data_IF_804325881150
#
_entry.id   IF_804325881150
#
_cell.length_a   1.000
_cell.length_b   1.000
_cell.length_c   1.000
_cell.angle_alpha   90.00
_cell.angle_beta   90.00
_cell.angle_gamma   90.00
#
_symmetry.space_group_name_H-M   'P 1'
#
loop_
_entity.id
_entity.type
_entity.pdbx_description
1 polymer ?
#
# COMPACT_ATOMS: atom_id res chain seq x y z
N UNK A 1 11.40 38.34 1.56
CA UNK A 1 10.78 37.56 2.74
C UNK A 1 9.56 37.23 1.06
N UNK A 2 9.50 35.96 0.69
CA UNK A 2 8.59 35.31 -0.47
C UNK A 2 7.49 34.35 0.93
N UNK A 3 6.21 35.49 0.90
CA UNK A 3 5.74 34.34 1.85
C UNK A 3 5.02 33.05 0.84
N UNK A 4 5.41 32.08 1.34
CA UNK A 4 4.84 30.82 0.63
C UNK A 4 3.15 30.98 1.08
N UNK A 5 2.70 30.51 0.26
CA UNK A 5 0.90 30.17 0.24
C UNK A 5 1.47 28.90 1.17
N UNK A 6 0.83 28.22 2.24
CA UNK A 6 0.37 27.54 2.36
C UNK A 6 -1.07 27.19 1.98
N UNK A 7 -1.02 26.25 0.37
CA UNK A 7 -1.88 25.60 -0.14
C UNK A 7 -3.24 25.22 0.93
N UNK A 8 -3.88 25.37 0.56
CA UNK A 8 -5.31 24.94 1.46
C UNK A 8 -5.33 23.64 1.55
N UNK A 9 -5.72 22.88 2.62
CA UNK A 9 -6.07 21.36 2.70
C UNK A 9 -6.74 20.50 2.21
N UNK A 10 -6.03 20.17 1.35
CA UNK A 10 -7.15 18.97 -0.13
C UNK A 10 -8.12 17.99 1.22
N UNK A 11 -9.20 18.07 0.43
CA UNK A 11 -10.22 17.05 1.31
C UNK A 11 -9.35 15.95 1.46
N UNK A 12 -9.51 15.08 2.44
CA UNK A 12 -8.69 13.92 2.89
C UNK A 12 -8.84 12.66 1.56
N UNK A 13 -9.84 12.85 1.75
CA UNK A 13 -10.43 11.75 -0.25
C UNK A 13 -10.17 11.81 -1.44
N UNK A 14 -9.23 12.96 -1.19
CA UNK A 14 -9.21 13.29 -2.58
C UNK A 14 -8.26 12.50 -3.40
N UNK A 15 -8.61 11.80 -5.16
CA UNK A 15 -7.15 11.16 -5.49
C UNK A 15 -6.13 12.16 -6.57
N UNK A 16 -5.18 12.13 -7.08
CA UNK A 16 -4.63 12.97 -7.86
C UNK A 16 -5.49 12.76 -9.37
N UNK A 17 -5.69 13.87 -9.94
CA UNK A 17 -6.34 13.94 -10.69
C UNK A 17 -5.88 13.95 -12.38
N UNK A 18 -4.36 12.97 -12.63
CA UNK A 18 -3.25 13.45 -13.43
C UNK A 18 -3.70 12.47 -14.33
N UNK A 19 -2.98 11.97 -15.95
CA UNK A 19 -3.32 10.88 -16.49
C UNK A 19 -2.44 9.85 -16.15
N UNK A 20 -1.25 10.01 -15.11
CA UNK A 20 -0.49 8.54 -14.64
C UNK A 20 -1.79 8.04 -13.65
N UNK A 21 -2.05 9.16 -12.44
CA UNK A 21 -3.68 8.10 -11.66
C UNK A 21 -4.63 7.83 -12.41
N UNK A 22 -4.52 8.26 -13.71
CA UNK A 22 -5.58 7.40 -14.16
C UNK A 22 -5.19 5.91 -15.14
N UNK A 23 -4.09 6.33 -15.54
CA UNK A 23 -3.43 4.82 -15.11
C UNK A 23 -3.20 3.80 -14.91
N UNK A 24 -2.71 4.03 -13.24
CA UNK A 24 -3.10 3.31 -12.57
C UNK A 24 -4.15 2.70 -11.73
N UNK A 25 -5.40 3.70 -12.27
CA UNK A 25 -6.31 3.10 -11.82
C UNK A 25 -6.86 2.15 -12.45
N UNK A 26 -6.54 2.43 -13.90
CA UNK A 26 -7.01 1.42 -15.06
C UNK A 26 -6.54 -0.09 -15.11
N UNK A 27 -5.36 0.53 -14.75
CA UNK A 27 -4.26 -0.97 -14.61
C UNK A 27 -4.97 -1.78 -12.98
N UNK A 28 -4.83 -1.51 -12.32
CA UNK A 28 -5.14 -1.93 -10.97
C UNK A 28 -6.67 -2.79 -10.64
N UNK A 29 -8.16 -1.70 -11.05
CA UNK A 29 -9.09 -1.54 -10.72
C UNK A 29 -9.60 -3.17 -11.62
N UNK A 30 -9.78 -3.53 -12.76
CA UNK A 30 -9.58 -4.34 -12.94
C UNK A 30 -9.33 -6.22 -12.74
N UNK A 31 -8.26 -6.13 -12.33
CA UNK A 31 -7.38 -6.92 -12.18
C UNK A 31 -6.99 -7.46 -10.48
N UNK A 32 -7.65 -6.12 -9.48
CA UNK A 32 -7.75 -6.83 -7.81
C UNK A 32 -9.31 -7.11 -7.35
N UNK A 33 -9.48 -7.76 -6.42
CA UNK A 33 -10.33 -7.91 -5.82
C UNK A 33 -10.88 -6.61 -5.44
N UNK A 34 -12.82 -6.04 -5.06
CA UNK A 34 -12.91 -4.88 -4.69
C UNK A 34 -12.42 -4.38 -3.08
N UNK A 35 -12.10 -5.67 -2.21
CA UNK A 35 -11.56 -5.23 -1.18
C UNK A 35 -9.85 -5.07 -1.03
N UNK A 36 -9.25 -5.11 -2.39
CA UNK A 36 -8.00 -5.21 -1.87
C UNK A 36 -7.73 -3.91 -2.86
N UNK A 37 -8.17 -3.29 -3.92
CA UNK A 37 -8.09 -1.96 -4.59
C UNK A 37 -8.70 -1.20 -3.70
N UNK A 38 -9.62 -1.33 -2.83
CA UNK A 38 -9.96 -0.17 -1.34
C UNK A 38 -8.70 0.14 -0.38
N UNK A 39 -7.99 -1.15 0.07
CA UNK A 39 -7.38 -1.39 0.74
C UNK A 39 -6.52 -0.08 -0.24
N UNK A 40 -5.74 -0.35 -1.22
CA UNK A 40 -4.22 0.43 -1.70
C UNK A 40 -4.71 1.45 -1.76
N UNK A 41 -5.90 2.05 -2.08
CA UNK A 41 -6.69 3.74 -2.29
C UNK A 41 -6.44 4.06 -0.86
N UNK A 42 -6.86 3.50 0.66
CA UNK A 42 -7.05 3.66 1.67
C UNK A 42 -5.74 3.75 2.25
N UNK A 43 -4.38 3.08 1.65
CA UNK A 43 -3.08 3.11 2.34
C UNK A 43 -2.87 4.30 1.63
N UNK A 44 -3.29 4.94 0.57
CA UNK A 44 -2.82 6.44 -0.24
C UNK A 44 -3.32 7.28 0.67
N UNK A 45 -4.58 7.25 1.14
CA UNK A 45 -5.03 8.70 1.89
C UNK A 45 -4.48 8.24 3.43
N UNK A 46 -4.14 7.07 3.62
CA UNK A 46 -3.72 7.48 5.22
C UNK A 46 -2.07 8.01 5.19
N UNK A 47 -1.22 7.82 4.28
CA UNK A 47 0.13 8.13 3.69
C UNK A 47 -0.22 9.65 3.62
N UNK A 48 -1.13 10.00 3.25
CA UNK A 48 -1.01 11.38 2.66
C UNK A 48 -1.25 12.57 4.37
N UNK A 49 -2.04 11.26 5.24
CA UNK A 49 -2.56 12.08 6.48
C UNK A 49 -1.21 11.91 7.50
N UNK A 50 -0.24 11.12 7.49
CA UNK A 50 0.90 10.85 7.95
C UNK A 50 1.66 11.99 7.31
N UNK A 51 1.88 12.12 5.98
CA UNK A 51 2.40 13.39 5.47
C UNK A 51 2.67 14.59 6.06
N UNK A 52 1.20 15.35 6.20
CA UNK A 52 0.80 15.85 6.62
C UNK A 52 0.59 16.18 8.00
N UNK A 53 0.94 15.11 8.71
CA UNK A 53 1.35 15.15 10.27
C UNK A 53 2.89 15.62 10.31
N UNK A 54 3.90 15.14 9.65
CA UNK A 54 5.05 15.01 9.50
C UNK A 54 5.53 16.22 9.19
N UNK A 55 4.48 17.53 8.32
CA UNK A 55 4.95 18.55 7.42
C UNK A 55 5.48 18.28 6.23
N UNK A 56 5.47 17.44 6.22
CA UNK A 56 6.13 16.63 4.77
C UNK A 56 5.50 17.51 3.47
N UNK A 57 5.72 18.40 2.52
CA UNK A 57 5.81 19.01 1.53
C UNK A 57 5.55 18.11 0.47
N UNK A 58 4.18 18.46 -0.38
CA UNK A 58 4.41 17.87 -1.98
C UNK A 58 5.04 18.48 -2.91
N UNK A 59 5.60 17.98 -3.79
CA UNK A 59 6.64 18.52 -4.91
C UNK A 59 7.99 18.87 -4.20
N UNK A 60 8.46 18.74 -2.75
CA UNK A 60 9.73 19.31 -2.05
C UNK A 60 9.88 17.94 -1.27
N UNK A 61 9.25 17.31 -0.50
CA UNK A 61 9.73 15.71 -0.01
C UNK A 61 8.98 14.63 -0.50
N UNK A 62 8.13 15.27 -1.40
CA UNK A 62 7.67 13.86 -1.77
C UNK A 62 6.78 14.51 -3.48
N UNK A 63 6.92 13.45 -4.16
CA UNK A 63 5.62 13.37 -5.76
C UNK A 63 3.91 12.73 -5.17
N UNK A 64 3.14 13.34 -5.12
CA UNK A 64 1.78 13.21 -4.92
C UNK A 64 1.83 11.69 -5.56
N UNK A 65 2.06 12.05 -6.95
CA UNK A 65 1.70 11.01 -8.31
C UNK A 65 2.33 9.64 -8.08
N UNK A 66 3.66 9.40 -7.79
CA UNK A 66 4.41 8.36 -7.23
C UNK A 66 4.28 8.18 -5.66
N UNK A 67 3.65 8.60 -5.02
CA UNK A 67 3.40 8.31 -3.57
C UNK A 67 1.62 7.43 -3.76
N UNK A 68 0.99 7.78 -4.89
CA UNK A 68 -0.74 7.36 -5.26
C UNK A 68 0.28 5.93 -5.89
N UNK A 69 0.90 6.48 -7.13
CA UNK A 69 1.13 5.07 -7.85
C UNK A 69 1.81 3.67 -7.21
N UNK A 70 2.79 4.20 -6.03
CA UNK A 70 3.39 2.72 -5.23
C UNK A 70 2.16 2.59 -3.98
N UNK A 71 1.21 3.40 -3.73
CA UNK A 71 0.16 2.79 -2.87
C UNK A 71 -0.85 2.33 -3.42
N UNK A 72 -1.48 2.52 -4.92
CA UNK A 72 -2.64 1.95 -5.23
C UNK A 72 -2.09 0.41 -5.92
N UNK A 73 -0.70 0.28 -6.41
CA UNK A 73 0.03 -0.92 -6.77
C UNK A 73 0.33 -1.63 -5.66
N UNK A 74 0.79 -1.13 -4.45
CA UNK A 74 1.74 -2.68 -3.81
C UNK A 74 1.10 -3.77 -3.64
N UNK A 75 0.28 -3.93 -3.79
CA UNK A 75 -0.47 -5.44 -3.55
C UNK A 75 -0.54 -5.89 -5.19
N UNK A 76 -0.20 -4.97 -6.37
CA UNK A 76 -0.53 -5.67 -7.89
C UNK A 76 -0.15 -7.10 -8.17
N UNK A 77 0.95 -7.49 -7.26
CA UNK A 77 1.43 -9.16 -7.32
C UNK A 77 0.98 -9.94 -7.01
N UNK A 78 -0.25 -9.43 -6.19
CA UNK A 78 -1.25 -10.57 -5.96
C UNK A 78 -2.67 -9.94 -7.02
N UNK A 79 -2.74 -9.70 -8.25
CA UNK A 79 -3.48 -9.24 -9.20
C UNK A 79 -4.08 -10.92 -10.18
N UNK A 80 -5.04 -11.02 -10.52
CA UNK A 80 -5.75 -12.24 -10.97
C UNK A 80 -4.81 -12.07 -12.15
N UNK A 81 -4.80 -11.70 -12.85
CA UNK A 81 -3.76 -11.86 -14.52
C UNK A 81 -2.32 -11.56 -14.05
N UNK A 82 -1.95 -11.44 -13.62
CA UNK A 82 0.21 -11.61 -13.03
C UNK A 82 0.61 -13.00 -13.61
N UNK A 83 1.94 -13.07 -13.48
CA UNK A 83 2.55 -14.39 -13.94
C UNK A 83 2.62 -15.05 -12.76
N UNK A 84 2.98 -14.88 -11.35
CA UNK A 84 3.16 -15.27 -9.86
C UNK A 84 4.16 -16.16 -9.71
N UNK A 85 5.66 -15.55 -10.22
CA UNK A 85 6.86 -16.49 -10.59
C UNK A 85 7.62 -15.75 -9.59
N UNK A 86 7.43 -14.95 -9.15
CA UNK A 86 8.19 -14.52 -7.87
C UNK A 86 7.47 -14.44 -6.72
N UNK A 87 7.89 -13.61 -5.80
CA UNK A 87 7.11 -13.00 -4.29
C UNK A 87 6.30 -11.89 -5.13
N UNK A 88 5.08 -11.75 -4.09
CA UNK A 88 4.31 -10.57 -4.68
C UNK A 88 4.74 -9.04 -4.92
N UNK A 89 5.29 -9.01 -4.01
CA UNK A 89 6.14 -7.39 -3.48
C UNK A 89 6.72 -7.14 -4.44
N UNK A 90 7.38 -7.90 -5.00
CA UNK A 90 8.38 -7.92 -5.72
C UNK A 90 7.72 -8.18 -7.43
N UNK A 91 7.07 -8.70 -7.64
CA UNK A 91 6.06 -8.46 -9.16
C UNK A 91 5.22 -7.82 -9.01
N UNK A 92 4.52 -6.93 -7.84
CA UNK A 92 4.33 -6.08 -7.94
C UNK A 92 5.04 -4.65 -8.03
N UNK A 93 5.80 -4.61 -7.75
CA UNK A 93 7.24 -3.94 -8.12
C UNK A 93 8.09 -3.75 -9.43
N UNK A 94 7.80 -4.43 -10.20
CA UNK A 94 8.00 -4.95 -11.14
C UNK A 94 7.32 -4.50 -12.31
N UNK A 95 6.14 -4.54 -12.11
CA UNK A 95 4.53 -4.71 -12.85
C UNK A 95 4.27 -2.46 -13.04
N UNK A 96 4.81 -2.15 -11.82
CA UNK A 96 4.41 -0.63 -11.50
C UNK A 96 5.80 -0.06 -12.37
N UNK A 97 7.03 -0.16 -12.24
CA UNK A 97 7.76 -0.07 -12.81
C UNK A 97 7.90 0.34 -14.07
N UNK A 98 7.29 -0.64 -14.98
CA UNK A 98 6.93 -1.28 -16.11
C UNK A 98 6.17 -0.17 -16.50
N UNK A 99 5.06 0.14 -15.90
CA UNK A 99 3.77 0.60 -15.93
C UNK A 99 4.55 2.53 -16.08
N UNK A 100 5.34 3.08 -15.06
CA UNK A 100 5.56 4.16 -14.38
C UNK A 100 6.73 4.73 -15.98
N UNK A 101 7.80 4.33 -16.00
CA UNK A 101 8.30 4.06 -17.20
C UNK A 101 7.90 4.46 -18.89
N UNK A 102 6.73 3.38 -18.97
CA UNK A 102 5.51 3.64 -20.14
C UNK A 102 4.75 4.86 -20.02
N UNK A 103 4.91 5.45 -19.23
CA UNK A 103 4.44 6.92 -18.90
C UNK A 103 5.12 8.27 -19.11
N UNK A 104 6.30 7.81 -18.89
CA UNK A 104 7.39 8.88 -18.94
C UNK A 104 8.00 9.40 -17.82
N UNK A 105 7.68 8.50 -16.63
CA UNK A 105 8.57 8.64 -15.33
C UNK A 105 9.67 8.36 -15.67
N UNK A 106 10.57 9.25 -15.02
CA UNK A 106 12.29 8.84 -14.87
C UNK A 106 12.23 7.50 -14.48
N UNK A 107 13.73 6.68 -14.76
CA UNK A 107 13.92 5.62 -14.22
C UNK A 107 14.01 5.49 -12.99
N UNK A 108 15.06 6.52 -12.82
CA UNK A 108 15.27 7.17 -10.93
C UNK A 108 13.85 6.95 -10.10
N UNK A 109 12.98 7.91 -10.55
CA UNK A 109 12.15 7.57 -9.94
C UNK A 109 10.90 6.35 -9.90
N UNK A 110 11.20 6.05 -10.86
CA UNK A 110 10.30 4.47 -11.14
C UNK A 110 10.80 3.46 -10.25
N UNK A 111 12.16 4.01 -9.96
CA UNK A 111 13.17 2.68 -9.04
C UNK A 111 12.68 3.47 -7.53
N UNK A 112 12.25 4.52 -7.04
CA UNK A 112 11.97 4.73 -5.81
C UNK A 112 10.74 4.00 -5.29
N UNK A 113 9.58 4.32 -6.52
CA UNK A 113 8.39 3.39 -6.52
C UNK A 113 8.89 2.20 -6.28
N UNK A 114 9.15 1.26 -7.40
CA UNK A 114 9.66 -0.08 -6.94
C UNK A 114 10.21 -0.35 -5.56
N UNK A 115 11.02 0.22 -5.36
CA UNK A 115 11.64 0.12 -3.63
C UNK A 115 10.45 0.64 -2.46
N UNK A 116 9.93 1.53 -2.62
CA UNK A 116 8.41 1.44 -1.55
C UNK A 116 7.72 0.14 -1.72
N UNK A 117 7.04 -0.33 -3.00
CA UNK A 117 6.56 -1.26 -3.19
C UNK A 117 7.34 -2.78 -2.83
N UNK A 118 8.05 -3.07 -3.75
CA UNK A 118 8.85 -4.29 -2.73
C UNK A 118 9.26 -4.57 -1.34
N UNK A 119 9.14 -3.57 -0.64
CA UNK A 119 9.76 -3.50 0.80
C UNK A 119 8.62 -3.36 1.94
N UNK A 120 7.41 -2.82 1.08
CA UNK A 120 6.41 -2.35 2.48
C UNK A 120 6.02 -3.25 3.30
N UNK A 121 6.34 -4.41 3.19
CA UNK A 121 5.98 -5.88 3.97
C UNK A 121 7.35 -5.74 4.94
N UNK A 122 8.26 -5.16 4.43
CA UNK A 122 9.44 -5.41 5.14
C UNK A 122 9.66 -4.02 6.34
N UNK A 123 9.73 -4.21 7.66
CA UNK A 123 9.75 -3.04 8.94
C UNK A 123 11.16 -3.30 9.22
N UNK A 124 11.60 -2.03 9.86
CA UNK A 124 12.59 -1.84 9.84
C UNK A 124 13.94 -1.77 8.69
N UNK A 125 13.14 -1.68 7.62
CA UNK A 125 14.58 -2.18 6.35
C UNK A 125 13.74 -0.53 5.32
N UNK A 126 11.87 -0.62 4.99
CA UNK A 126 11.35 0.53 4.32
C UNK A 126 11.40 1.47 5.12
N UNK A 127 11.69 1.66 6.56
CA UNK A 127 11.72 3.10 6.99
C UNK A 127 12.85 3.80 7.24
N UNK A 128 14.05 3.04 6.11
CA UNK A 128 15.62 3.51 6.12
C UNK A 128 15.89 3.94 4.67
N UNK A 129 14.73 3.77 3.35
CA UNK A 129 14.81 3.63 2.11
C UNK A 129 14.28 4.88 1.60
N UNK A 130 13.74 6.14 2.57
CA UNK A 130 13.83 7.44 1.58
C UNK A 130 12.20 7.55 2.19
N UNK A 131 11.95 8.91 1.83
CA UNK A 131 10.44 9.27 2.26
C UNK A 131 9.31 8.66 1.90
N UNK A 132 9.38 7.88 0.56
CA UNK A 132 8.12 7.57 -0.48
C UNK A 132 8.46 5.96 0.64
N UNK A 133 8.80 5.67 0.72
CA UNK A 133 9.10 4.01 1.88
C UNK A 133 8.34 3.97 2.48
N UNK A 134 9.09 5.37 3.46
CA UNK A 134 8.04 5.02 5.02
C UNK A 134 6.64 5.25 5.13
N UNK A 135 6.75 6.84 3.71
CA UNK A 135 4.85 7.00 3.58
C UNK A 135 3.94 5.67 3.54
N UNK A 136 4.47 4.50 2.45
CA UNK A 136 3.66 4.22 1.96
C UNK A 136 3.74 2.50 2.81
N UNK A 137 4.76 2.65 3.42
CA UNK A 137 4.60 1.55 4.95
C UNK A 137 3.95 2.09 5.61
N UNK A 138 3.52 3.51 6.18
CA UNK A 138 2.90 3.69 7.23
C UNK A 138 1.42 3.84 6.78
N UNK A 139 1.35 4.30 5.15
CA UNK A 139 -0.38 4.22 5.14
C UNK A 139 -1.14 2.52 4.92
N UNK A 140 -0.10 1.46 4.56
CA UNK A 140 -0.66 0.03 4.30
C UNK A 140 -0.73 -0.15 6.10
N UNK A 141 0.23 0.27 6.98
CA UNK A 141 0.11 -0.43 8.26
C UNK A 141 -1.12 0.13 9.04
N UNK A 142 -1.23 1.37 8.40
CA UNK A 142 -2.31 1.97 9.34
C UNK A 142 -3.61 1.47 8.84
N UNK A 143 -3.84 1.01 7.69
CA UNK A 143 -5.14 0.52 7.41
C UNK A 143 -5.26 -1.10 7.80
N UNK A 144 -4.05 -1.42 8.13
CA UNK A 144 -4.74 -2.64 9.58
C UNK A 144 -5.21 -2.41 10.73
N UNK A 145 -5.19 -1.06 11.27
CA UNK A 145 -5.23 -0.74 12.24
C UNK A 145 -4.94 -0.71 13.36
N UNK A 146 -3.47 -1.34 13.15
CA UNK A 146 -3.07 -1.45 14.89
C UNK A 146 -1.75 -2.79 14.92
N UNK A 147 -2.13 -3.65 14.16
CA UNK A 147 -1.28 -4.84 14.72
C UNK A 147 0.18 -4.92 13.94
N UNK A 148 -0.07 -4.17 12.83
CA UNK A 148 1.26 -4.11 12.04
C UNK A 148 2.40 -2.99 12.54
N UNK A 149 2.15 -2.26 13.36
CA UNK A 149 2.99 -1.41 13.97
C UNK A 149 2.98 -0.31 13.28
N UNK A 150 2.03 0.33 12.94
CA UNK A 150 2.14 2.32 12.22
C UNK A 150 2.84 3.01 13.28
N UNK A 151 3.94 3.79 13.07
CA UNK A 151 4.49 4.33 14.20
C UNK A 151 4.08 5.74 14.22
N UNK A 152 2.94 6.08 13.20
CA UNK A 152 2.14 7.64 13.24
C UNK A 152 0.66 7.28 13.53
N UNK A 153 0.62 6.07 14.10
CA UNK A 153 -1.19 5.83 14.72
C UNK A 153 -1.97 7.31 14.79
N UNK A 154 -1.23 7.91 15.39
CA UNK A 154 -1.93 8.95 15.75
C UNK A 154 -2.51 10.23 14.45
N UNK A 155 -1.52 9.86 13.54
CA UNK A 155 -1.53 10.79 12.63
C UNK A 155 -3.04 10.84 12.05
N UNK A 156 -3.85 9.78 12.27
CA UNK A 156 -5.08 10.12 11.33
C UNK A 156 -6.68 9.91 12.77
N UNK A 157 -6.84 10.78 13.05
CA UNK A 157 -8.29 11.43 13.58
C UNK A 157 -9.81 9.95 13.36
N UNK A 158 -9.89 9.82 14.15
CA UNK A 158 -11.40 8.83 13.98
C UNK A 158 -12.54 9.54 12.82
N UNK A 159 -12.67 10.79 13.06
CA UNK A 159 -13.68 11.42 12.19
C UNK A 159 -12.47 10.96 10.58
N UNK A 160 -11.31 11.28 10.26
CA UNK A 160 -10.19 11.21 8.94
C UNK A 160 -11.05 9.96 8.12
N UNK A 161 -10.60 8.92 9.16
CA UNK A 161 -10.48 7.23 9.00
C UNK A 161 -12.11 6.98 8.62
N UNK A 162 -13.27 7.67 9.49
CA UNK A 162 -14.29 7.10 8.80
C UNK A 162 -14.83 7.95 7.80
N UNK A 163 -14.41 8.76 7.11
CA UNK A 163 -14.51 9.52 5.94
C UNK A 163 -13.53 8.90 4.68
N UNK A 164 -12.66 7.96 5.32
CA UNK A 164 -11.80 7.27 4.63
C UNK A 164 -12.13 6.13 3.76
N UNK A 165 -12.99 5.21 5.41
CA UNK A 165 -13.98 3.79 4.90
C UNK A 165 -15.38 4.15 4.24
N UNK A 166 -15.95 5.17 4.45
CA UNK A 166 -16.95 5.39 3.59
C UNK A 166 -16.93 6.04 2.71
N UNK A 167 -15.75 6.36 1.96
CA UNK A 167 -15.54 6.93 0.45
C UNK A 167 -14.93 5.33 -0.30
N UNK A 168 -14.33 4.26 1.03
CA UNK A 168 -13.61 3.35 0.31
C UNK A 168 -13.53 1.90 1.13
N UNK A 169 -15.01 1.27 1.55
CA UNK A 169 -15.39 0.64 2.22
C UNK A 169 -14.20 -0.90 2.65
N UNK A 170 -13.97 -1.14 3.60
CA UNK A 170 -13.05 -2.53 4.08
C UNK A 170 -13.21 -3.97 3.49
N UNK A 171 -14.56 -3.86 3.37
CA UNK A 171 -15.16 -5.13 2.70
C UNK A 171 -14.88 -6.18 4.35
N UNK A 172 -14.29 -7.48 2.95
CA UNK A 172 -13.66 -8.95 3.97
C UNK A 172 -12.22 -8.42 3.44
N UNK A 173 -11.47 -7.09 3.98
CA UNK A 173 -10.01 -7.22 3.54
C UNK A 173 -9.61 -7.76 4.01
N UNK A 174 -9.21 -8.26 5.34
CA UNK A 174 -8.17 -8.89 6.20
C UNK A 174 -8.35 -10.36 5.84
N UNK A 175 -9.24 -10.89 5.32
CA UNK A 175 -9.08 -12.57 4.88
C UNK A 175 -9.35 -12.01 3.32
N UNK A 176 -10.02 -11.58 2.43
CA UNK A 176 -9.54 -11.40 1.23
C UNK A 176 -8.43 -11.39 1.04
N UNK A 177 -7.47 -10.22 1.59
CA UNK A 177 -5.98 -9.95 1.24
C UNK A 177 -4.94 -11.06 1.45
N UNK A 178 -5.34 -11.68 3.05
CA UNK A 178 -4.32 -13.57 3.70
C UNK A 178 -4.75 -14.13 2.55
N UNK A 179 -6.12 -14.13 1.56
CA UNK A 179 -6.19 -15.42 1.44
C UNK A 179 -5.64 -15.26 -0.31
N UNK A 180 -5.24 -13.90 -1.00
CA UNK A 180 -4.84 -13.64 -1.96
C UNK A 180 -3.48 -13.85 -2.08
N UNK A 181 -2.96 -13.56 -1.17
CA UNK A 181 -1.05 -13.69 -1.00
C UNK A 181 -0.63 -15.35 -0.01
N UNK A 182 -1.60 -16.35 0.58
CA UNK A 182 -1.47 -17.62 0.62
C UNK A 182 -1.67 -17.99 -1.04
N UNK A 183 -2.58 -17.80 -1.61
CA UNK A 183 -2.89 -18.33 -3.10
C UNK A 183 -1.76 -18.22 -3.73
N UNK A 184 -1.19 -16.80 -3.88
CA UNK A 184 -0.04 -16.47 -5.00
C UNK A 184 1.47 -17.36 -4.25
N UNK A 185 1.29 -17.11 -2.88
CA UNK A 185 2.89 -17.85 -2.59
C UNK A 185 2.55 -19.61 -2.83
N UNK A 186 1.61 -20.22 -2.62
CA UNK A 186 1.75 -21.82 -2.64
C UNK A 186 1.16 -22.00 -3.70
N UNK A 187 1.77 -21.10 -5.45
CA UNK A 187 1.88 -21.19 -6.76
C UNK A 187 3.55 -21.86 -7.27
N UNK A 188 4.27 -21.32 -6.23
CA UNK A 188 5.84 -21.88 -6.65
C UNK A 188 6.43 -21.75 -4.93
N UNK A 189 7.44 -22.10 -4.78
CA UNK A 189 8.44 -21.97 -3.68
C UNK A 189 9.06 -20.87 -3.55
N UNK A 190 9.43 -19.82 -5.03
CA UNK A 190 9.98 -18.84 -4.84
C UNK A 190 9.53 -17.96 -4.33
N UNK A 191 7.57 -17.58 -4.59
CA UNK A 191 7.22 -16.95 -4.17
C UNK A 191 6.87 -16.65 -2.29
N UNK A 192 7.36 -17.99 -1.71
CA UNK A 192 6.84 -17.95 -0.53
C UNK A 192 8.48 -18.39 0.34
N UNK A 193 9.54 -17.47 0.39
CA UNK A 193 10.97 -18.05 0.48
C UNK A 193 10.43 -17.45 2.26
N UNK A 194 11.16 -18.26 3.08
CA UNK A 194 11.10 -18.52 4.63
C UNK A 194 11.39 -17.01 5.23
N UNK A 195 11.21 -16.80 6.42
CA UNK A 195 11.26 -15.38 6.83
C UNK A 195 11.14 -13.68 6.01
N UNK A 196 9.62 -14.16 5.02
CA UNK A 196 9.10 -13.46 4.61
C UNK A 196 7.36 -13.57 4.43
N UNK A 197 6.49 -12.55 4.34
CA UNK A 197 5.30 -12.75 4.50
C UNK A 197 4.43 -13.41 4.12
N UNK A 198 4.80 -13.39 2.95
CA UNK A 198 4.08 -14.69 2.08
C UNK A 198 4.47 -15.96 2.26
N UNK A 199 5.58 -16.49 2.63
CA UNK A 199 6.34 -17.57 3.32
C UNK A 199 5.57 -18.08 4.95
N UNK A 200 5.33 -16.80 5.48
CA UNK A 200 4.94 -17.17 6.94
C UNK A 200 3.45 -17.44 6.85
N UNK A 201 2.70 -16.49 6.26
CA UNK A 201 1.14 -16.87 5.94
C UNK A 201 0.40 -18.05 5.32
N UNK A 202 1.45 -18.30 4.10
CA UNK A 202 1.01 -19.71 3.77
C UNK A 202 1.62 -20.84 4.51
N UNK A 203 2.95 -21.05 5.46
CA UNK A 203 3.06 -22.18 6.73
C UNK A 203 2.06 -21.97 7.77
N UNK A 204 1.43 -20.57 8.13
CA UNK A 204 0.52 -20.31 9.24
C UNK A 204 -0.84 -21.18 9.03
N UNK A 205 -1.08 -20.71 7.37
CA UNK A 205 -2.41 -21.45 6.98
C UNK A 205 -2.51 -22.83 6.85
N UNK A 206 -1.37 -23.59 6.68
CA UNK A 206 -1.48 -24.93 6.69
C UNK A 206 -1.04 -25.32 7.68
N UNK A 207 -0.83 -24.87 8.68
CA UNK A 207 -0.48 -25.45 9.87
C UNK A 207 -1.47 -25.28 11.34
N UNK A 208 -1.78 -24.22 10.57
CA UNK A 208 -2.93 -23.68 11.87
C UNK A 208 -4.42 -23.25 11.51
N UNK A 209 -4.68 -23.10 9.86
CA UNK A 209 -5.51 -23.08 9.50
C UNK A 209 -5.92 -21.90 9.38
N UNK A 210 -5.58 -20.90 9.60
CA UNK A 210 -5.40 -19.15 10.10
C UNK A 210 -4.06 -18.63 10.38
N UNK A 211 -3.91 -17.46 9.78
CA UNK A 211 -2.37 -16.45 10.45
C UNK A 211 -2.79 -15.99 11.44
N UNK A 212 -1.60 -15.50 11.76
CA UNK A 212 -1.51 -14.62 13.25
C UNK A 212 -2.07 -13.62 13.08
N UNK A 213 -2.10 -12.64 11.23
CA UNK A 213 -2.65 -11.64 11.17
C UNK A 213 -3.87 -11.58 11.11
N UNK A 214 -5.02 -12.58 10.66
CA UNK A 214 -6.25 -12.62 10.73
C UNK A 214 -6.70 -12.50 12.26
N UNK A 215 -5.86 -13.27 13.13
CA UNK A 215 -6.05 -13.28 14.52
C UNK A 215 -5.94 -12.07 15.16
N UNK A 216 -4.96 -11.40 14.86
CA UNK A 216 -4.53 -9.77 15.90
C UNK A 216 -5.24 -8.97 15.04
N UNK A 217 -5.87 -9.13 13.54
CA UNK A 217 -6.94 -8.13 13.25
C UNK A 217 -8.58 -8.63 13.43
N UNK A 218 -8.88 -9.14 14.71
CA UNK A 218 -10.34 -9.58 14.78
C UNK A 218 -10.85 -8.33 15.73
N UNK A 219 -9.93 -7.58 16.63
CA UNK A 219 -10.41 -6.10 17.04
C UNK A 219 -9.10 -5.44 16.64
N UNK A 220 -9.23 -4.56 15.78
CA UNK A 220 -8.81 -3.55 15.46
C UNK A 220 -9.36 -2.21 15.92
N UNK A 221 -9.03 -1.27 16.06
CA UNK A 221 -9.40 0.37 15.96
C UNK A 221 -10.39 0.54 14.85
N UNK A 222 -10.45 0.06 13.44
CA UNK A 222 -11.67 0.10 12.77
C UNK A 222 -13.04 -1.08 12.25
N UNK A 223 -12.47 -1.94 13.49
CA UNK A 223 -13.64 -3.04 14.12
C UNK A 223 -14.82 -2.08 14.20
N UNK A 224 -16.08 -1.12 13.85
CA UNK A 224 -17.06 -1.14 14.31
C UNK A 224 -18.27 -1.50 12.84
#
# INVERSE_FOLDING_TARGET
MTRTTREAPRDPITLPGTPLADAVVNLVRPVETPSVFNHSIRSYLFARLVAGRLGLAVGHDYDDDLLFAACAMHDLGLASDGPHRQRFEVEGADRAAELLVRHGVPATDADEVWQAIALHTSPGIAERRGTLCVLVREGVALDFGGPLGADHAEAVTDEQADAVHAAYPRLDMIRSLTDAIVAQAAKDPKNAPRYSIPGEFLRERETFGRTRMEHACRSTRWDH
#
